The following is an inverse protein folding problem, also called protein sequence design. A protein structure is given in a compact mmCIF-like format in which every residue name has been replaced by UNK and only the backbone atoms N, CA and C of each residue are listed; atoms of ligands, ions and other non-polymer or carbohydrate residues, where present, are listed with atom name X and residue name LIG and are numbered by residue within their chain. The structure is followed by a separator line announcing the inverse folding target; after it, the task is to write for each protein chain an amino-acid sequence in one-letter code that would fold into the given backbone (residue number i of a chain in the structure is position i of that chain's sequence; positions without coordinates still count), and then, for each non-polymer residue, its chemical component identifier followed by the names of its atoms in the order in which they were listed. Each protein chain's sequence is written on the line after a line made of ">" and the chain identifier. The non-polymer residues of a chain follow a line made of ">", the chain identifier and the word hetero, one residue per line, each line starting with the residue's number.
data_IF_750858415494
#
_entry.id   IF_750858415494
#
_cell.length_a   1.000
_cell.length_b   1.000
_cell.length_c   1.000
_cell.angle_alpha   90.00
_cell.angle_beta   90.00
_cell.angle_gamma   90.00
#
_symmetry.space_group_name_H-M   'P 1'
#
loop_
_entity.id
_entity.type
_entity.pdbx_description
1 polymer ?
#
# COMPACT_ATOMS: atom_id res chain seq x y z
N UNK A 1 -19.83 -10.57 -47.16
CA UNK A 1 -18.98 -11.40 -46.16
C UNK A 1 -18.27 -12.48 -46.48
N UNK A 2 -16.89 -12.07 -45.96
CA UNK A 2 -16.41 -13.23 -46.29
C UNK A 2 -16.10 -14.32 -45.34
N UNK A 3 -16.27 -15.33 -45.42
CA UNK A 3 -16.34 -16.73 -44.47
C UNK A 3 -15.15 -16.57 -43.27
N UNK A 4 -15.97 -16.54 -41.89
CA UNK A 4 -15.29 -16.64 -40.98
C UNK A 4 -14.98 -18.28 -40.58
N UNK A 5 -13.46 -18.14 -41.25
CA UNK A 5 -12.47 -19.12 -41.32
C UNK A 5 -12.47 -19.93 -39.60
N UNK A 6 -12.98 -20.59 -39.80
CA UNK A 6 -13.19 -21.42 -38.28
C UNK A 6 -12.27 -21.89 -37.57
N UNK A 7 -11.50 -21.15 -36.66
CA UNK A 7 -10.74 -21.16 -35.72
C UNK A 7 -10.38 -22.88 -34.87
N UNK A 8 -11.33 -23.60 -34.91
CA UNK A 8 -11.66 -24.63 -34.09
C UNK A 8 -10.42 -25.86 -34.31
N UNK A 9 -9.86 -25.87 -35.17
CA UNK A 9 -8.91 -27.10 -35.25
C UNK A 9 -7.37 -26.35 -34.77
N UNK A 10 -7.19 -25.44 -34.96
CA UNK A 10 -5.13 -24.54 -35.11
C UNK A 10 -4.70 -24.69 -33.58
N UNK A 11 -4.38 -26.06 -32.99
CA UNK A 11 -3.42 -26.36 -31.61
C UNK A 11 -2.13 -25.83 -31.78
N UNK A 12 -1.85 -25.27 -30.38
CA UNK A 12 -0.62 -24.70 -30.20
C UNK A 12 0.54 -25.77 -30.43
N UNK A 13 -0.08 -27.18 -29.99
CA UNK A 13 0.93 -27.85 -30.09
C UNK A 13 1.49 -28.44 -32.06
N UNK A 14 0.80 -28.15 -32.67
CA UNK A 14 0.54 -28.37 -34.44
C UNK A 14 1.97 -26.78 -34.53
N UNK A 15 1.59 -25.78 -34.13
CA UNK A 15 2.28 -24.69 -34.45
C UNK A 15 3.87 -24.90 -33.70
N UNK A 16 3.65 -25.54 -32.74
CA UNK A 16 4.92 -26.08 -31.89
C UNK A 16 5.88 -26.69 -32.38
N UNK A 17 5.08 -28.04 -33.47
CA UNK A 17 5.98 -28.82 -34.16
C UNK A 17 6.16 -28.17 -35.27
N UNK A 18 5.73 -27.69 -36.04
CA UNK A 18 6.06 -26.57 -37.14
C UNK A 18 7.14 -25.81 -37.10
N UNK A 19 7.50 -25.21 -35.72
CA UNK A 19 8.61 -23.88 -35.48
C UNK A 19 9.62 -25.17 -35.73
N UNK A 20 9.55 -26.08 -34.42
CA UNK A 20 10.61 -27.22 -34.61
C UNK A 20 11.10 -28.06 -35.29
N UNK A 21 10.45 -27.86 -36.17
CA UNK A 21 10.98 -28.63 -37.53
C UNK A 21 11.70 -28.02 -38.50
N UNK A 22 10.80 -26.54 -38.56
CA UNK A 22 11.39 -25.45 -39.48
C UNK A 22 12.97 -25.12 -38.74
N UNK A 23 13.65 -25.28 -37.35
CA UNK A 23 14.44 -24.97 -36.75
C UNK A 23 15.78 -25.99 -36.52
N UNK A 24 14.88 -27.26 -36.49
CA UNK A 24 15.32 -28.55 -36.80
C UNK A 24 16.21 -29.30 -38.15
N UNK A 25 15.73 -28.77 -39.26
CA UNK A 25 15.61 -28.70 -40.54
C UNK A 25 15.41 -30.48 -40.92
N UNK A 26 15.22 -31.40 -40.23
CA UNK A 26 14.77 -32.73 -40.15
C UNK A 26 13.21 -33.50 -39.03
N UNK A 27 12.97 -34.25 -39.71
CA UNK A 27 11.54 -34.70 -39.02
C UNK A 27 12.68 -35.62 -37.33
N UNK A 28 13.53 -36.01 -38.06
CA UNK A 28 13.94 -36.70 -36.97
C UNK A 28 14.45 -36.14 -35.72
N UNK A 29 15.18 -35.20 -35.75
CA UNK A 29 15.78 -34.33 -34.99
C UNK A 29 14.54 -33.79 -34.06
N UNK A 30 13.71 -33.19 -35.07
CA UNK A 30 12.82 -32.58 -34.79
C UNK A 30 11.99 -33.60 -33.28
N UNK A 31 11.49 -34.69 -33.70
CA UNK A 31 11.23 -36.15 -33.08
C UNK A 31 11.73 -36.03 -31.81
N UNK A 32 13.28 -36.17 -31.59
CA UNK A 32 14.25 -35.97 -30.32
C UNK A 32 13.50 -35.21 -29.61
N UNK A 33 13.79 -33.89 -30.22
CA UNK A 33 13.43 -32.77 -29.49
C UNK A 33 12.03 -32.78 -28.82
N UNK A 34 11.43 -33.05 -29.64
CA UNK A 34 10.11 -32.89 -29.15
C UNK A 34 9.63 -34.32 -27.93
N UNK A 35 10.16 -35.32 -28.19
CA UNK A 35 10.06 -36.49 -28.04
C UNK A 35 8.84 -36.83 -28.07
N UNK A 36 8.07 -36.97 -29.41
CA UNK A 36 7.22 -37.55 -30.38
C UNK A 36 7.52 -38.83 -31.14
N UNK A 37 7.04 -39.48 -31.38
CA UNK A 37 7.37 -40.83 -32.73
C UNK A 37 6.98 -39.59 -33.97
N UNK A 38 8.21 -39.95 -34.94
CA UNK A 38 8.13 -39.26 -36.55
C UNK A 38 6.87 -39.58 -36.89
N UNK A 39 5.97 -40.33 -37.12
CA UNK A 39 4.69 -40.40 -38.13
C UNK A 39 3.86 -39.61 -37.41
N UNK A 40 3.98 -39.38 -36.02
CA UNK A 40 2.61 -38.60 -35.15
C UNK A 40 2.92 -36.88 -35.42
N UNK A 41 4.41 -36.41 -35.61
CA UNK A 41 5.01 -35.70 -35.99
C UNK A 41 4.73 -34.93 -37.40
N UNK A 42 4.62 -36.02 -38.36
CA UNK A 42 4.60 -35.52 -39.96
C UNK A 42 3.17 -35.69 -40.23
N UNK A 43 2.22 -36.17 -39.24
CA UNK A 43 0.76 -35.75 -39.41
C UNK A 43 0.86 -34.92 -38.65
N UNK A 44 0.86 -34.09 -37.81
CA UNK A 44 0.75 -32.99 -37.09
C UNK A 44 1.19 -31.85 -38.34
N UNK A 45 1.79 -31.97 -38.43
CA UNK A 45 2.38 -31.22 -40.08
C UNK A 45 0.77 -30.82 -41.04
N UNK A 46 1.12 -32.13 -41.49
CA UNK A 46 -0.21 -32.63 -42.60
C UNK A 46 -1.33 -32.01 -41.83
N UNK A 47 -1.42 -32.53 -41.05
CA UNK A 47 -2.75 -31.53 -40.18
C UNK A 47 -3.18 -29.99 -40.33
N UNK A 48 -1.85 -29.13 -39.76
CA UNK A 48 -1.62 -28.14 -39.67
C UNK A 48 -1.63 -27.60 -41.45
N UNK A 49 -0.97 -27.84 -42.33
CA UNK A 49 -0.96 -27.71 -43.87
C UNK A 49 -2.72 -27.89 -44.26
N UNK A 50 -2.99 -28.68 -43.82
CA UNK A 50 -4.75 -28.75 -44.32
C UNK A 50 -5.83 -27.90 -43.77
N UNK A 51 -5.21 -27.46 -42.36
CA UNK A 51 -6.14 -26.96 -41.88
C UNK A 51 -6.04 -25.42 -42.63
N UNK A 52 -4.61 -25.08 -42.79
CA UNK A 52 -4.03 -23.81 -43.50
C UNK A 52 -4.41 -23.53 -44.76
N UNK A 53 -4.91 -24.89 -45.36
CA UNK A 53 -4.50 -24.78 -46.96
C UNK A 53 -3.53 -24.53 -47.50
N UNK A 54 -2.34 -24.45 -47.04
CA UNK A 54 -0.91 -23.85 -47.43
C UNK A 54 0.17 -24.82 -47.26
N UNK A 55 1.07 -25.06 -48.37
CA UNK A 55 1.86 -25.99 -47.88
C UNK A 55 3.49 -25.12 -47.14
N UNK A 56 3.44 -26.04 -46.26
CA UNK A 56 4.84 -25.48 -45.29
C UNK A 56 6.17 -25.65 -45.90
N UNK A 57 6.63 -26.86 -46.05
CA UNK A 57 7.48 -27.35 -46.07
C UNK A 57 7.47 -28.07 -47.69
N UNK A 58 8.93 -28.27 -48.55
CA UNK A 58 9.01 -28.65 -49.75
C UNK A 58 9.72 -29.87 -49.12
N UNK A 59 9.92 -31.47 -49.58
CA UNK A 59 10.90 -32.05 -49.61
C UNK A 59 11.92 -31.98 -50.21
N UNK A 60 13.10 -32.26 -49.44
CA UNK A 60 14.40 -32.41 -50.75
C UNK A 60 15.07 -33.08 -50.30
N UNK A 61 15.39 -34.26 -51.14
CA UNK A 61 15.93 -35.56 -50.54
C UNK A 61 15.42 -36.14 -48.87
N UNK A 62 15.94 -35.79 -47.85
CA UNK A 62 15.89 -36.74 -46.75
C UNK A 62 15.92 -35.27 -45.85
N UNK A 63 15.39 -34.28 -46.37
CA UNK A 63 15.05 -33.00 -45.79
C UNK A 63 13.87 -32.27 -45.77
N UNK A 64 13.00 -31.75 -44.94
CA UNK A 64 12.55 -30.73 -44.97
C UNK A 64 12.79 -28.61 -44.99
N UNK A 65 12.77 -28.20 -46.05
CA UNK A 65 12.90 -26.89 -46.58
C UNK A 65 11.86 -26.18 -46.52
N UNK A 66 11.95 -24.99 -45.73
CA UNK A 66 10.27 -23.98 -45.54
C UNK A 66 10.01 -23.57 -47.32
N UNK A 67 8.88 -23.58 -47.86
CA UNK A 67 8.18 -23.17 -48.27
C UNK A 67 8.33 -21.36 -48.03
N UNK A 68 8.09 -20.29 -49.27
CA UNK A 68 8.07 -18.91 -48.79
C UNK A 68 7.07 -18.52 -47.75
N UNK A 69 5.48 -19.32 -48.08
CA UNK A 69 4.43 -19.55 -47.17
C UNK A 69 5.23 -20.04 -45.41
N UNK A 70 5.80 -21.03 -45.95
CA UNK A 70 6.09 -21.40 -44.49
C UNK A 70 6.99 -20.42 -43.56
N UNK A 71 8.29 -19.53 -44.33
CA UNK A 71 8.98 -18.40 -43.81
C UNK A 71 8.05 -17.54 -43.50
N UNK A 72 7.16 -17.47 -44.19
CA UNK A 72 6.32 -15.79 -43.38
C UNK A 72 5.76 -16.91 -42.19
N UNK A 73 4.86 -17.79 -42.00
CA UNK A 73 4.24 -18.16 -40.72
C UNK A 73 4.90 -18.56 -39.64
N UNK A 74 6.17 -18.87 -40.06
CA UNK A 74 7.22 -19.10 -39.02
C UNK A 74 7.38 -17.73 -37.65
N UNK A 75 7.61 -16.79 -38.73
CA UNK A 75 7.75 -15.02 -37.71
C UNK A 75 6.20 -14.90 -37.08
N UNK A 76 4.89 -15.45 -37.67
CA UNK A 76 3.48 -15.28 -37.13
C UNK A 76 3.74 -16.41 -35.63
N UNK A 77 3.76 -17.21 -36.06
CA UNK A 77 4.19 -18.44 -35.43
C UNK A 77 5.04 -18.00 -33.96
N UNK A 78 6.06 -17.66 -34.05
CA UNK A 78 7.38 -16.97 -33.18
C UNK A 78 6.34 -16.14 -32.26
N UNK A 79 5.73 -15.32 -33.12
CA UNK A 79 5.13 -13.63 -31.80
C UNK A 79 3.65 -14.50 -31.25
N UNK A 80 3.14 -15.31 -31.94
CA UNK A 80 1.96 -16.07 -31.32
C UNK A 80 2.70 -16.80 -29.75
N UNK A 81 3.95 -17.74 -29.79
CA UNK A 81 4.50 -18.10 -28.75
C UNK A 81 5.02 -17.08 -28.10
N UNK A 82 5.72 -15.81 -28.26
CA UNK A 82 6.26 -14.69 -27.23
C UNK A 82 5.04 -14.26 -26.67
N UNK A 83 3.69 -14.12 -27.04
CA UNK A 83 2.20 -13.47 -26.55
C UNK A 83 1.97 -14.62 -25.67
N UNK A 84 1.86 -16.23 -25.85
CA UNK A 84 2.04 -16.90 -24.60
C UNK A 84 2.69 -16.95 -23.68
N UNK A 85 4.18 -16.92 -23.68
CA UNK A 85 5.18 -16.53 -22.76
C UNK A 85 4.62 -15.08 -21.69
N UNK A 86 4.42 -13.85 -22.59
CA UNK A 86 4.42 -12.80 -21.98
C UNK A 86 3.18 -13.08 -20.63
N UNK A 87 1.88 -14.14 -21.11
CA UNK A 87 0.65 -13.90 -20.96
C UNK A 87 1.23 -15.26 -19.42
N UNK A 88 1.84 -15.98 -19.81
CA UNK A 88 2.26 -16.88 -18.26
C UNK A 88 3.35 -16.12 -17.60
N UNK A 89 4.19 -15.52 -17.66
CA UNK A 89 4.99 -14.76 -17.25
C UNK A 89 3.90 -13.61 -16.39
N UNK A 90 2.70 -13.10 -16.76
CA UNK A 90 1.89 -12.09 -16.51
C UNK A 90 1.11 -12.90 -14.88
N UNK A 91 0.74 -13.79 -15.65
CA UNK A 91 0.04 -14.71 -14.42
C UNK A 91 0.64 -15.57 -13.19
N UNK A 92 1.74 -15.91 -13.87
CA UNK A 92 3.16 -15.94 -12.36
C UNK A 92 3.63 -14.38 -11.74
N UNK A 93 3.14 -13.52 -12.35
CA UNK A 93 3.42 -12.03 -11.73
C UNK A 93 1.95 -11.82 -10.66
N UNK A 94 1.01 -12.18 -11.54
CA UNK A 94 -0.47 -11.44 -10.64
C UNK A 94 -0.66 -12.97 -9.71
N UNK A 95 -0.23 -14.73 -9.78
CA UNK A 95 -0.27 -15.32 -8.68
C UNK A 95 1.27 -15.39 -7.79
N UNK A 96 2.09 -14.69 -7.88
CA UNK A 96 3.20 -13.99 -7.12
C UNK A 96 2.41 -12.70 -6.58
N UNK A 97 1.45 -12.24 -6.43
CA UNK A 97 0.84 -10.78 -6.04
C UNK A 97 1.87 -9.44 -5.81
N UNK A 98 2.89 -9.84 -6.80
CA UNK A 98 4.15 -9.18 -7.00
C UNK A 98 4.11 -7.16 -7.27
N UNK A 99 2.26 -7.81 -7.81
CA UNK A 99 2.00 -6.60 -8.89
C UNK A 99 0.82 -6.26 -8.68
N UNK A 100 0.12 -5.06 -8.65
CA UNK A 100 -1.41 -4.95 -8.32
C UNK A 100 -1.27 -3.24 -8.22
N UNK A 101 -3.04 -2.81 -7.73
CA UNK A 101 -3.05 -1.66 -7.05
C UNK A 101 -3.48 -1.81 -5.64
N UNK A 102 -3.09 -1.43 -4.70
CA UNK A 102 -3.37 -0.98 -3.15
C UNK A 102 -4.18 0.25 -3.05
N UNK A 103 -5.47 -0.25 -2.81
CA UNK A 103 -5.98 0.87 -2.62
C UNK A 103 -6.16 1.47 -1.03
N UNK A 104 -6.09 2.18 -0.42
CA UNK A 104 -6.14 2.50 0.79
C UNK A 104 -6.86 3.81 1.22
N UNK A 105 -8.05 3.56 2.57
CA UNK A 105 -8.76 4.98 2.71
C UNK A 105 -7.90 5.06 4.17
N UNK A 106 -8.25 6.62 4.15
CA UNK A 106 -7.35 6.86 5.56
C UNK A 106 -7.59 8.33 5.99
N UNK A 107 -7.43 8.76 7.04
CA UNK A 107 -7.94 10.38 7.31
C UNK A 107 -6.54 11.15 7.25
N UNK A 108 -6.64 12.81 6.69
CA UNK A 108 -5.69 13.01 6.07
C UNK A 108 -4.48 13.50 7.34
N UNK A 109 -4.56 13.56 8.08
CA UNK A 109 -3.69 13.59 9.58
C UNK A 109 -3.06 12.51 8.96
N UNK A 110 -3.49 10.84 8.96
CA UNK A 110 -2.64 9.87 8.78
C UNK A 110 -1.83 9.55 7.86
N UNK A 111 -2.24 10.10 6.16
CA UNK A 111 -1.80 10.21 5.34
C UNK A 111 -0.54 11.31 5.37
N UNK A 112 -0.58 12.15 6.17
CA UNK A 112 0.49 13.35 6.56
C UNK A 112 1.53 12.93 7.26
N UNK A 113 1.10 12.66 8.56
CA UNK A 113 1.98 12.05 9.31
C UNK A 113 2.31 10.68 9.51
N UNK A 114 2.02 9.71 8.91
CA UNK A 114 2.55 8.19 8.76
C UNK A 114 3.01 7.85 7.55
N UNK A 115 2.07 8.42 6.98
CA UNK A 115 2.39 7.63 4.87
C UNK A 115 3.40 8.43 4.32
N UNK A 116 3.70 9.66 4.15
CA UNK A 116 4.62 10.00 4.39
C UNK A 116 5.90 9.77 4.17
N UNK A 117 6.17 9.15 5.34
CA UNK A 117 7.66 8.37 5.58
C UNK A 117 7.80 7.21 5.20
N UNK A 118 6.81 6.28 5.74
CA UNK A 118 5.92 4.86 5.50
C UNK A 118 6.09 4.62 4.01
N UNK A 119 5.51 5.29 2.93
CA UNK A 119 5.58 5.04 1.43
C UNK A 119 6.74 4.80 1.24
N UNK A 120 7.61 5.75 1.64
CA UNK A 120 8.90 5.30 0.60
C UNK A 120 10.04 4.01 1.20
N UNK A 121 9.27 3.88 2.54
CA UNK A 121 10.03 2.23 2.75
C UNK A 121 9.25 1.25 2.37
N UNK A 122 7.78 1.32 1.91
CA UNK A 122 7.27 0.18 1.32
C UNK A 122 7.23 0.22 0.04
N UNK A 123 7.39 1.43 -0.78
CA UNK A 123 7.88 1.28 -2.26
C UNK A 123 9.35 0.50 -2.32
N UNK A 124 10.16 0.59 -1.86
CA UNK A 124 11.33 0.00 -1.70
C UNK A 124 11.32 -1.87 -1.61
N UNK A 125 10.50 -2.32 -0.70
CA UNK A 125 9.94 -3.71 -0.57
C UNK A 125 9.09 -4.35 -1.47
N UNK A 126 8.41 -3.34 -2.04
CA UNK A 126 7.43 -3.94 -3.14
C UNK A 126 7.36 -2.77 -4.41
N UNK A 127 8.31 -3.11 -5.29
CA UNK A 127 8.49 -1.55 -6.35
C UNK A 127 7.29 -1.75 -7.40
N UNK A 128 6.41 -3.48 -7.72
CA UNK A 128 5.87 -3.01 -8.31
C UNK A 128 3.96 -2.63 -8.24
N UNK A 129 3.68 -2.58 -6.96
CA UNK A 129 2.39 -2.38 -6.28
C UNK A 129 2.28 -0.87 -6.40
N UNK A 130 1.59 -0.51 -6.73
CA UNK A 130 0.84 0.93 -7.26
C UNK A 130 -0.06 1.13 -5.75
N UNK A 131 0.44 2.06 -4.71
CA UNK A 131 -0.59 2.70 -3.56
C UNK A 131 -1.57 3.78 -4.21
N UNK A 132 -2.82 3.66 -3.79
CA UNK A 132 -3.64 4.91 -4.21
C UNK A 132 -4.19 5.30 -2.76
N UNK A 133 -4.19 6.11 -2.26
CA UNK A 133 -4.51 6.68 -1.24
C UNK A 133 -6.09 7.27 -1.48
N UNK A 134 -6.97 7.40 -0.57
CA UNK A 134 -8.03 8.05 -0.61
C UNK A 134 -8.22 8.38 0.65
N UNK A 135 -8.72 9.75 0.67
CA UNK A 135 -9.14 10.49 2.05
C UNK A 135 -10.73 10.46 1.94
N UNK A 136 -10.59 9.97 3.58
CA UNK A 136 -12.27 9.72 3.79
C UNK A 136 -11.68 9.83 5.69
N UNK A 137 -13.30 10.28 6.02
CA UNK A 137 -13.20 10.74 7.74
C UNK A 137 -14.73 10.29 8.46
N UNK A 138 -14.47 9.31 9.61
CA UNK A 138 -15.77 8.87 10.08
C UNK A 138 -16.33 8.03 9.48
N UNK A 139 -17.78 7.62 9.42
CA UNK A 139 -18.48 6.44 8.90
C UNK A 139 -17.92 5.99 7.64
N UNK A 140 -17.64 7.02 6.55
CA UNK A 140 -17.01 6.97 5.34
C UNK A 140 -15.95 6.33 5.00
N UNK A 141 -15.32 5.92 6.08
CA UNK A 141 -13.99 5.07 6.03
C UNK A 141 -14.73 3.64 5.72
N UNK A 142 -15.74 3.18 6.58
CA UNK A 142 -16.37 1.67 6.44
C UNK A 142 -17.24 1.38 5.63
N UNK A 143 -17.87 2.77 5.04
CA UNK A 143 -18.62 2.49 3.60
C UNK A 143 -17.81 2.23 2.32
N UNK A 144 -16.57 2.66 2.19
CA UNK A 144 -15.84 2.99 1.36
C UNK A 144 -15.09 1.72 0.64
N UNK A 145 -15.04 0.63 2.44
CA UNK A 145 -14.26 -0.71 2.53
C UNK A 145 -15.41 -1.60 1.99
N UNK A 146 -16.71 -1.29 2.67
CA UNK A 146 -17.57 -2.13 1.92
C UNK A 146 -18.39 -2.29 0.71
N UNK A 147 -18.42 -1.14 0.10
CA UNK A 147 -18.38 -1.25 -1.18
C UNK A 147 -17.39 -1.82 -2.09
N UNK A 148 -16.24 -1.84 -1.28
CA UNK A 148 -14.90 -2.85 -2.09
C UNK A 148 -14.35 -1.22 -2.76
N UNK A 149 -14.84 0.33 -2.64
CA UNK A 149 -13.76 0.98 -3.59
C UNK A 149 -12.54 1.25 -2.99
N UNK A 150 -11.91 0.44 -2.00
CA UNK A 150 -10.80 0.60 -1.14
C UNK A 150 -10.67 -1.27 -0.50
N UNK A 151 -9.21 -1.54 -0.52
CA UNK A 151 -9.35 -2.23 0.08
C UNK A 151 -7.95 -2.88 1.45
N UNK A 152 -8.18 -1.86 1.79
CA UNK A 152 -8.11 -1.81 3.60
C UNK A 152 -8.33 -0.31 3.69
N UNK A 153 -8.85 0.13 5.41
CA UNK A 153 -9.10 1.04 5.59
C UNK A 153 -7.93 1.40 7.31
N UNK A 154 -7.63 2.57 7.18
CA UNK A 154 -6.64 2.70 8.27
C UNK A 154 -7.89 3.73 9.67
N UNK A 155 -8.05 3.22 10.56
CA UNK A 155 -9.11 4.19 11.31
C UNK A 155 -9.04 3.74 12.77
N UNK A 156 -9.85 4.48 13.30
CA UNK A 156 -9.53 3.97 15.14
C UNK A 156 -10.84 3.43 15.39
N UNK A 157 -10.59 2.23 16.02
CA UNK A 157 -11.58 1.04 16.68
C UNK A 157 -13.28 1.18 16.82
N UNK A 158 -13.32 2.96 17.33
CA UNK A 158 -14.40 3.25 17.79
C UNK A 158 -15.34 4.10 15.99
N UNK A 159 -14.72 3.91 15.46
CA UNK A 159 -15.49 4.24 14.27
C UNK A 159 -16.64 2.73 13.66
N UNK A 160 -15.83 1.82 14.29
CA UNK A 160 -16.92 0.46 14.68
C UNK A 160 -18.03 0.67 15.51
N UNK A 161 -18.91 0.77 15.21
CA UNK A 161 -20.55 0.79 16.33
C UNK A 161 -20.81 -0.52 16.71
N UNK A 162 -20.69 -1.57 16.24
CA UNK A 162 -21.02 -2.98 16.36
C UNK A 162 -20.11 -3.63 16.45
N UNK A 163 -19.99 -5.34 17.64
CA UNK A 163 -19.49 -5.86 17.58
C UNK A 163 -19.49 -6.94 16.40
N UNK A 164 -20.15 -7.56 15.99
CA UNK A 164 -21.14 -8.24 14.88
C UNK A 164 -20.86 -7.22 13.30
N UNK A 165 -19.51 -7.31 12.57
CA UNK A 165 -19.09 -6.84 11.91
C UNK A 165 -18.17 -7.25 10.55
N UNK A 166 -18.47 -7.33 9.72
CA UNK A 166 -17.62 -8.03 8.44
C UNK A 166 -16.22 -8.11 8.15
N UNK A 167 -15.72 -6.73 9.04
CA UNK A 167 -13.90 -6.81 8.69
C UNK A 167 -13.42 -7.61 9.63
N UNK A 168 -12.14 -8.15 9.25
CA UNK A 168 -10.95 -8.28 9.70
C UNK A 168 -10.04 -6.84 9.86
N UNK A 169 -9.41 -7.13 10.91
CA UNK A 169 -8.31 -6.54 11.59
C UNK A 169 -6.69 -6.64 11.94
N UNK A 170 -6.01 -5.71 11.80
CA UNK A 170 -4.91 -5.59 11.90
C UNK A 170 -4.23 -4.80 13.07
N UNK A 171 -4.08 -5.19 14.02
CA UNK A 171 -4.29 -4.08 14.80
C UNK A 171 -2.40 -3.20 14.64
N UNK A 172 -3.06 -1.86 15.00
CA UNK A 172 -1.51 -0.92 14.87
C UNK A 172 -1.15 -0.38 16.26
N UNK A 173 -0.21 0.33 16.44
CA UNK A 173 0.58 0.20 17.48
C UNK A 173 -0.42 2.02 18.33
N UNK A 174 -0.96 1.48 19.43
CA UNK A 174 -1.87 2.44 19.93
C UNK A 174 -1.59 4.27 19.81
N UNK A 175 -2.80 5.23 19.09
CA UNK A 175 -2.34 6.19 19.18
C UNK A 175 -2.09 6.86 20.29
N UNK A 176 -1.22 7.68 20.77
CA UNK A 176 -1.13 8.92 21.93
C UNK A 176 -1.88 10.24 21.64
N UNK A 177 -2.24 10.81 22.72
CA UNK A 177 -2.55 12.20 22.59
C UNK A 177 -1.57 13.13 23.27
N UNK A 178 -1.14 13.89 22.06
CA UNK A 178 -0.57 15.16 23.11
C UNK A 178 -1.31 16.49 23.36
N UNK A 179 -0.43 17.11 24.00
CA UNK A 179 -0.76 18.57 24.22
C UNK A 179 0.16 19.18 23.79
N UNK A 180 0.10 20.06 23.09
CA UNK A 180 1.27 21.07 22.13
C UNK A 180 0.60 22.52 22.29
N UNK A 181 1.95 23.83 22.92
CA UNK A 181 1.75 24.72 23.46
C UNK A 181 3.12 25.17 22.45
N UNK A 182 3.00 26.61 22.88
CA UNK A 182 4.23 27.72 22.47
C UNK A 182 5.13 27.44 23.68
N UNK A 183 6.45 27.31 22.71
CA UNK A 183 7.45 26.83 23.93
C UNK A 183 7.88 27.98 25.17
N UNK A 184 7.63 29.32 25.12
CA UNK A 184 7.50 29.73 26.47
C UNK A 184 6.79 29.20 27.73
N UNK A 185 5.24 28.37 27.35
CA UNK A 185 4.57 28.04 27.99
C UNK A 185 5.02 26.34 28.66
N UNK A 186 5.29 26.95 30.04
CA UNK A 186 5.74 25.32 30.55
C UNK A 186 4.46 24.46 31.08
N UNK A 187 4.38 23.28 30.04
CA UNK A 187 3.17 22.31 30.20
C UNK A 187 4.27 21.04 30.86
N UNK A 188 3.61 20.36 32.20
CA UNK A 188 3.90 19.59 32.76
C UNK A 188 5.67 19.39 32.88
N UNK A 189 5.70 18.35 33.78
CA UNK A 189 7.29 17.97 33.98
C UNK A 189 7.64 16.73 33.35
N UNK A 190 9.05 16.39 32.62
CA UNK A 190 9.33 15.28 32.48
C UNK A 190 8.59 14.58 31.22
N UNK A 191 7.93 14.97 30.32
CA UNK A 191 7.63 15.24 28.92
C UNK A 191 6.44 14.33 28.82
N UNK A 192 5.53 14.58 29.85
CA UNK A 192 3.95 14.12 30.24
C UNK A 192 3.04 15.09 30.84
N UNK A 193 1.97 15.48 30.80
CA UNK A 193 1.04 16.11 31.34
C UNK A 193 -0.10 15.60 31.87
N UNK A 194 -0.71 15.66 33.36
CA UNK A 194 -1.36 14.71 33.91
C UNK A 194 -3.01 15.75 33.14
N UNK A 195 -3.84 14.94 33.01
CA UNK A 195 -5.42 15.88 32.15
C UNK A 195 -5.84 17.05 32.94
N UNK A 196 -5.88 16.68 34.31
CA UNK A 196 -6.35 17.76 35.14
C UNK A 196 -5.98 19.09 35.46
N UNK A 197 -4.26 18.74 35.29
CA UNK A 197 -4.09 19.63 35.15
C UNK A 197 -3.79 20.73 34.05
N UNK A 198 -4.49 20.35 33.03
CA UNK A 198 -5.00 21.37 31.57
C UNK A 198 -5.88 22.20 32.05
N UNK A 199 -6.73 22.23 32.78
CA UNK A 199 -7.78 23.10 33.46
C UNK A 199 -7.40 24.56 33.21
N UNK A 200 -6.52 24.68 33.99
CA UNK A 200 -5.96 26.34 34.04
C UNK A 200 -5.79 27.28 32.17
N UNK A 201 -5.59 26.37 31.26
CA UNK A 201 -4.98 26.66 30.03
C UNK A 201 -6.54 26.89 29.02
N UNK A 202 -6.58 27.87 28.18
CA UNK A 202 -7.37 27.57 27.28
C UNK A 202 -6.50 26.44 25.93
N UNK A 203 -8.02 25.63 25.65
CA UNK A 203 -7.82 24.47 25.03
C UNK A 203 -8.42 24.60 23.53
N UNK A 204 -7.42 24.25 22.66
CA UNK A 204 -7.39 24.33 20.84
C UNK A 204 -8.02 22.68 20.49
N UNK A 205 -9.07 22.67 20.39
CA UNK A 205 -9.45 21.43 20.42
C UNK A 205 -9.95 21.38 18.75
N UNK A 206 -10.42 19.69 18.34
CA UNK A 206 -10.75 19.36 17.41
C UNK A 206 -12.41 19.93 17.68
N UNK A 207 -13.08 19.51 16.56
CA UNK A 207 -14.72 19.54 16.73
C UNK A 207 -15.13 18.66 17.36
N UNK A 208 -16.15 18.57 17.72
CA UNK A 208 -17.25 17.19 18.26
C UNK A 208 -17.56 16.29 17.28
N UNK A 209 -17.35 16.42 16.05
CA UNK A 209 -17.67 15.38 15.22
C UNK A 209 -16.59 14.30 14.99
N UNK A 210 -15.23 14.95 16.02
CA UNK A 210 -14.27 14.16 15.29
C UNK A 210 -14.05 12.85 16.85
N UNK A 211 -13.77 12.01 15.84
CA UNK A 211 -13.93 10.49 17.48
C UNK A 211 -12.43 10.76 18.01
N UNK A 212 -11.75 11.34 17.93
CA UNK A 212 -10.76 11.92 18.98
C UNK A 212 -10.77 12.57 19.88
N UNK A 213 -11.78 13.75 19.44
CA UNK A 213 -12.66 15.02 20.70
C UNK A 213 -13.14 13.70 21.33
N UNK A 214 -14.45 13.03 20.88
CA UNK A 214 -15.19 12.32 21.87
C UNK A 214 -14.44 11.53 22.96
N UNK A 215 -13.10 10.91 23.00
CA UNK A 215 -12.26 10.16 23.50
C UNK A 215 -11.65 11.57 24.71
N UNK A 216 -11.61 12.66 24.00
CA UNK A 216 -10.94 13.59 24.65
C UNK A 216 -11.68 14.15 26.56
N UNK A 217 -13.16 13.98 25.67
CA UNK A 217 -14.26 14.36 26.44
C UNK A 217 -14.23 13.46 27.28
N UNK A 218 -14.54 12.24 27.12
CA UNK A 218 -14.76 11.45 27.71
C UNK A 218 -13.91 10.97 28.95
N UNK A 219 -12.42 11.03 28.77
CA UNK A 219 -11.31 11.09 29.71
C UNK A 219 -11.52 12.46 30.25
N UNK A 220 -11.99 13.54 30.03
CA UNK A 220 -12.12 15.26 30.49
C UNK A 220 -12.99 14.37 32.10
N UNK A 221 -13.99 13.53 31.27
CA UNK A 221 -15.38 13.47 32.76
C UNK A 221 -14.65 12.25 33.30
N UNK A 222 -13.66 11.41 33.17
CA UNK A 222 -13.38 10.70 34.17
C UNK A 222 -12.04 11.15 35.12
N UNK A 223 -11.63 12.23 34.89
CA UNK A 223 -11.00 12.89 35.52
C UNK A 223 -11.19 14.27 36.16
N UNK A 224 -12.77 14.46 36.23
CA UNK A 224 -13.56 15.86 36.68
C UNK A 224 -13.25 16.84 36.03
N UNK A 225 -12.61 17.09 34.62
CA UNK A 225 -11.94 18.20 34.40
C UNK A 225 -13.31 18.54 33.95
N UNK A 226 -13.55 19.89 33.71
CA UNK A 226 -14.44 20.32 32.71
C UNK A 226 -13.25 21.63 31.80
N UNK A 227 -13.19 21.19 30.84
CA UNK A 227 -11.99 22.22 29.60
C UNK A 227 -12.45 23.61 29.74
N UNK A 228 -11.51 24.29 29.39
CA UNK A 228 -11.72 25.56 28.82
C UNK A 228 -11.73 25.58 27.29
N UNK A 229 -12.41 25.62 26.67
CA UNK A 229 -12.42 25.33 25.33
C UNK A 229 -12.36 26.63 24.75
N UNK A 230 -11.53 26.98 24.40
CA UNK A 230 -10.82 28.41 23.05
C UNK A 230 -11.40 29.00 22.00
N UNK A 231 -11.06 27.41 21.55
CA UNK A 231 -11.08 27.20 19.64
C UNK A 231 -11.13 25.78 19.53
N UNK A 232 -12.29 25.65 18.39
CA UNK A 232 -12.44 24.53 18.00
C UNK A 232 -12.57 24.41 16.94
N UNK A 233 -11.75 23.60 16.23
CA UNK A 233 -11.62 23.33 14.58
C UNK A 233 -11.69 21.81 13.79
N UNK A 234 -11.79 21.49 12.68
CA UNK A 234 -11.34 20.36 11.62
C UNK A 234 -10.10 20.05 11.64
N UNK A 235 -9.47 21.35 11.67
CA UNK A 235 -8.01 20.98 10.90
C UNK A 235 -6.75 20.74 12.21
N UNK A 236 -6.60 20.44 12.62
CA UNK A 236 -5.73 19.43 13.61
C UNK A 236 -4.18 20.83 13.13
N UNK A 237 -3.89 20.79 11.75
CA UNK A 237 -2.87 21.55 11.84
C UNK A 237 -3.17 23.34 11.53
N UNK A 238 -4.20 23.76 11.94
CA UNK A 238 -4.82 25.11 12.26
C UNK A 238 -4.75 24.71 14.24
N UNK A 239 -5.25 24.36 14.61
CA UNK A 239 -4.92 24.45 16.20
C UNK A 239 -3.49 24.04 16.52
N UNK A 240 -2.42 23.70 15.75
CA UNK A 240 -1.09 23.13 15.72
C UNK A 240 -0.59 24.93 16.00
N UNK A 241 -1.05 25.66 14.68
CA UNK A 241 -0.08 27.32 13.85
C UNK A 241 -0.92 28.20 15.15
N UNK A 242 -1.94 28.13 15.77
CA UNK A 242 -2.44 28.58 16.61
C UNK A 242 -1.84 28.65 17.98
N UNK A 243 -1.49 27.10 18.55
CA UNK A 243 -1.15 27.03 19.91
C UNK A 243 0.41 27.69 19.06
N UNK A 244 1.48 27.46 18.44
CA UNK A 244 2.55 27.61 18.04
C UNK A 244 2.16 29.19 18.16
N UNK A 245 1.21 30.12 17.91
CA UNK A 245 1.42 31.80 17.78
C UNK A 245 0.73 32.23 19.43
N UNK A 246 0.33 30.88 20.02
CA UNK A 246 0.56 31.02 22.00
C UNK A 246 -0.67 31.61 22.20
N UNK A 247 -1.69 31.33 21.30
CA UNK A 247 -3.24 31.12 22.03
C UNK A 247 -3.76 30.21 22.75
N UNK A 248 -3.02 29.12 23.10
CA UNK A 248 -3.56 28.54 23.94
C UNK A 248 -2.58 26.69 23.78
N UNK A 249 -3.65 25.55 24.23
CA UNK A 249 -2.76 24.20 24.22
C UNK A 249 -3.70 23.66 23.09
N UNK A 250 -2.75 23.29 22.39
CA UNK A 250 -3.67 22.14 21.27
C UNK A 250 -3.79 20.48 21.88
N UNK A 251 -4.62 20.26 21.69
CA UNK A 251 -4.94 18.73 22.24
C UNK A 251 -4.78 17.74 20.52
N UNK A 252 -3.69 17.10 20.35
CA UNK A 252 -3.89 16.35 18.96
C UNK A 252 -3.76 15.27 19.18
N UNK A 253 -3.41 14.01 18.04
CA UNK A 253 -3.05 12.56 17.98
C UNK A 253 -1.71 13.06 18.04
N UNK A 254 -0.98 11.75 18.08
CA UNK A 254 0.52 11.03 18.04
C UNK A 254 0.59 11.10 16.69
N UNK A 255 -0.31 10.97 15.81
CA UNK A 255 0.48 10.56 13.84
C UNK A 255 0.52 12.26 13.65
N UNK A 256 0.40 13.20 14.34
CA UNK A 256 0.39 14.50 13.57
C UNK A 256 2.41 14.90 13.67
N UNK A 257 2.60 15.32 12.43
CA UNK A 257 4.15 16.06 12.46
C UNK A 257 4.51 17.11 12.90
N UNK A 258 3.91 17.02 14.65
CA UNK A 258 4.36 18.59 15.06
C UNK A 258 6.06 19.14 14.93
N UNK A 259 7.05 18.11 14.88
CA UNK A 259 7.92 18.64 14.88
C UNK A 259 7.95 19.52 13.35
N UNK A 260 7.37 20.01 12.85
CA UNK A 260 7.32 21.11 11.69
C UNK A 260 6.47 22.92 12.35
N UNK A 261 6.44 22.44 13.64
CA UNK A 261 6.30 23.86 14.26
C UNK A 261 6.88 23.65 15.73
N UNK A 262 7.60 25.16 16.60
CA UNK A 262 8.44 25.43 17.10
C UNK A 262 7.39 25.21 18.46
N UNK A 263 7.26 24.45 18.71
CA UNK A 263 5.79 23.88 19.82
C UNK A 263 6.77 22.75 20.83
N UNK A 264 6.06 23.40 22.38
CA UNK A 264 6.59 21.99 23.20
C UNK A 264 5.20 21.13 23.40
N UNK A 265 6.18 19.78 23.05
CA UNK A 265 5.01 19.00 22.98
C UNK A 265 4.85 18.10 23.68
N UNK A 266 4.09 17.32 24.70
CA UNK A 266 4.35 16.90 25.97
C UNK A 266 3.03 15.48 25.98
N UNK A 267 3.12 14.47 26.42
CA UNK A 267 2.37 13.15 26.13
C UNK A 267 1.10 13.37 27.25
N UNK A 268 -0.08 13.53 27.06
CA UNK A 268 -1.20 13.26 27.90
C UNK A 268 -1.22 12.16 28.72
N UNK A 269 -1.35 11.90 29.91
CA UNK A 269 -1.74 11.29 30.73
C UNK A 269 -2.44 11.25 31.93
N UNK A 270 -3.97 10.14 31.98
CA UNK A 270 -4.56 10.04 33.20
C UNK A 270 -4.24 9.09 34.19
N UNK A 271 -4.08 9.66 35.67
CA UNK A 271 -3.25 8.91 36.68
C UNK A 271 -1.92 7.84 36.62
N UNK A 272 -1.09 8.51 35.47
CA UNK A 272 0.12 8.00 35.32
C UNK A 272 -0.37 7.07 34.36
N UNK A 273 -1.14 6.77 33.33
CA UNK A 273 -1.08 6.03 31.56
C UNK A 273 -1.39 6.90 31.34
N UNK A 274 -1.04 6.89 29.63
CA UNK A 274 -0.88 7.10 29.11
C UNK A 274 -2.30 7.23 28.33
N UNK A 275 -2.79 8.56 27.81
CA UNK A 275 -4.25 8.40 27.47
C UNK A 275 -4.09 7.91 25.40
N UNK A 276 -4.57 6.75 25.35
CA UNK A 276 -4.39 6.25 24.31
C UNK A 276 -5.79 6.10 23.59
N UNK A 277 -5.52 5.41 22.37
CA UNK A 277 -7.12 5.04 21.43
C UNK A 277 -6.23 4.13 20.67
N UNK A 278 -7.20 2.82 20.64
CA UNK A 278 -6.80 1.56 19.38
C UNK A 278 -7.36 2.21 18.20
N UNK A 279 -6.18 2.07 17.25
CA UNK A 279 -6.67 1.33 15.96
C UNK A 279 -6.24 0.38 15.13
N UNK A 280 -6.41 0.30 13.73
CA UNK A 280 -6.26 -0.68 12.74
C UNK A 280 -6.38 -0.37 11.42
N UNK A 281 -5.53 -1.40 10.85
CA UNK A 281 -5.49 -1.73 9.50
C UNK A 281 -7.03 -2.84 9.46
N UNK A 282 -7.97 -2.14 8.75
CA UNK A 282 -9.18 -3.01 8.51
C UNK A 282 -9.30 -3.40 7.03
N UNK A 283 -9.89 -4.66 7.06
CA UNK A 283 -10.42 -5.23 5.12
C UNK A 283 -11.81 -5.88 5.36
N UNK A 284 -12.66 -5.77 4.19
CA UNK A 284 -14.05 -6.66 4.56
C UNK A 284 -13.28 -8.57 4.54
N UNK A 285 -13.92 -8.86 4.89
CA UNK A 285 -13.73 -10.90 5.14
C UNK A 285 -13.65 -11.90 4.19
N UNK A 286 -15.15 -11.21 3.48
CA UNK A 286 -15.77 -11.52 2.40
C UNK A 286 -14.88 -11.58 1.24
N UNK A 287 -13.66 -11.02 1.33
CA UNK A 287 -12.64 -10.49 0.04
C UNK A 287 -11.57 -11.29 0.55
N UNK A 288 -10.53 -12.05 -0.44
CA UNK A 288 -9.50 -12.09 0.19
C UNK A 288 -8.45 -11.10 0.34
N UNK A 289 -7.53 -11.11 1.55
CA UNK A 289 -6.61 -10.37 1.51
C UNK A 289 -5.33 -10.28 0.72
N UNK A 290 -5.17 -10.17 -0.14
CA UNK A 290 -3.94 -9.94 -1.22
C UNK A 290 -2.69 -9.79 -0.39
N UNK A 291 -1.64 -10.51 -0.43
CA UNK A 291 -0.06 -10.77 0.20
C UNK A 291 0.61 -9.43 0.27
N UNK A 292 0.57 -8.68 -0.94
CA UNK A 292 0.95 -7.03 -0.33
C UNK A 292 -0.20 -6.41 0.21
N UNK A 293 -0.87 -6.39 0.59
CA UNK A 293 -1.97 -6.00 1.87
C UNK A 293 -1.76 -6.39 2.98
N UNK A 294 -1.53 -7.37 3.22
CA UNK A 294 -0.99 -7.94 4.54
C UNK A 294 0.42 -7.97 4.62
N UNK A 295 1.31 -7.81 3.19
CA UNK A 295 2.48 -6.89 3.81
C UNK A 295 2.72 -5.18 4.45
N UNK A 296 1.72 -4.99 3.80
CA UNK A 296 1.33 -3.54 3.94
C UNK A 296 1.06 -3.16 5.53
N UNK A 297 -0.01 -4.23 6.11
CA UNK A 297 -0.50 -4.23 7.61
C UNK A 297 0.95 -4.25 8.28
N UNK A 298 1.49 -5.18 7.67
CA UNK A 298 2.74 -5.22 8.88
C UNK A 298 3.75 -4.82 8.93
N UNK A 299 3.98 -3.93 7.51
CA UNK A 299 5.00 -3.22 7.78
C UNK A 299 4.84 -1.79 7.98
N UNK A 300 3.31 -1.11 8.32
CA UNK A 300 2.98 -0.05 8.70
C UNK A 300 3.33 -0.17 10.36
N UNK A 301 2.65 -1.32 10.61
CA UNK A 301 2.80 -1.74 11.93
C UNK A 301 4.12 -1.62 12.53
N UNK A 302 5.11 -2.08 11.92
CA UNK A 302 6.53 -2.01 12.08
C UNK A 302 6.92 -0.32 12.37
N UNK A 303 7.39 0.53 11.24
CA UNK A 303 6.88 1.76 11.13
C UNK A 303 6.76 2.55 11.79
N UNK A 304 5.49 2.36 12.21
CA UNK A 304 4.56 3.00 13.75
C UNK A 304 5.50 2.99 14.93
N UNK A 305 5.76 1.24 15.39
CA UNK A 305 6.62 1.02 16.84
C UNK A 305 8.19 1.62 16.39
N UNK A 306 8.69 1.91 15.42
CA UNK A 306 10.09 2.65 15.41
C UNK A 306 10.17 4.31 15.66
N UNK A 307 8.69 4.82 14.64
CA UNK A 307 8.70 6.00 14.66
C UNK A 307 8.05 6.53 16.50
N UNK A 308 7.57 5.76 17.10
CA UNK A 308 6.79 5.62 18.57
C UNK A 308 7.99 5.51 19.78
N UNK A 309 8.84 5.02 18.99
CA UNK A 309 10.19 4.94 19.77
C UNK A 309 11.08 5.86 19.85
N UNK A 310 11.04 6.56 18.47
CA UNK A 310 12.38 7.30 18.47
C UNK A 310 11.37 9.12 19.11
N UNK A 311 10.56 9.15 18.75
CA UNK A 311 9.62 10.32 18.76
C UNK A 311 8.88 10.59 20.22
N UNK A 312 10.06 9.92 21.43
CA UNK A 312 9.61 9.72 22.76
C UNK A 312 9.96 11.52 23.23
N UNK A 313 8.69 12.30 23.29
CA UNK A 313 8.95 14.03 23.98
C UNK A 313 10.22 13.39 25.30
N UNK A 314 11.25 13.93 25.57
CA UNK A 314 12.09 14.07 26.17
C UNK A 314 13.65 13.80 25.50
N UNK A 315 13.76 13.18 24.77
CA UNK A 315 15.37 12.93 23.98
C UNK A 315 15.44 13.65 23.08
N UNK A 316 15.71 14.90 23.75
CA UNK A 316 16.48 15.96 22.59
C UNK A 316 17.95 15.51 22.34
N UNK A 317 18.03 15.22 20.96
CA UNK A 317 19.79 14.80 20.91
C UNK A 317 20.81 15.94 21.37
N UNK A 318 20.93 16.23 22.70
CA UNK A 318 22.42 16.81 22.95
C UNK A 318 23.77 16.40 22.04
N UNK A 319 23.86 17.38 21.22
CA UNK A 319 25.19 17.44 20.64
C UNK A 319 24.91 17.52 19.27
N UNK A 320 25.13 18.82 18.73
CA UNK A 320 25.86 19.38 17.50
C UNK A 320 27.00 20.08 17.71
N UNK A 321 27.90 19.93 17.82
CA UNK A 321 29.54 20.33 18.35
C UNK A 321 29.47 21.80 16.89
N UNK A 322 29.42 22.90 17.33
CA UNK A 322 29.86 23.66 16.65
C UNK A 322 31.16 23.89 16.09
N UNK A 323 31.49 23.63 14.82
CA UNK A 323 32.80 23.37 14.52
C UNK A 323 33.20 24.88 13.79
N UNK A 324 33.36 25.55 14.79
CA UNK A 324 34.42 27.01 14.45
C UNK A 324 35.25 27.14 12.80
N UNK A 325 34.59 27.49 11.96
CA UNK A 325 35.54 27.34 10.90
C UNK A 325 35.85 28.94 11.03
N UNK A 326 37.55 28.67 11.39
CA UNK A 326 38.38 29.67 11.19
C UNK A 326 38.69 30.50 9.89
N UNK A 327 38.00 31.02 9.70
CA UNK A 327 38.11 32.02 8.09
C UNK A 327 39.60 32.97 8.59
N UNK A 328 40.64 32.59 7.75
CA UNK A 328 41.73 33.81 7.69
C UNK A 328 41.18 33.99 5.98
N UNK A 329 41.61 35.40 6.61
CA UNK A 329 41.58 36.24 5.12
C UNK A 329 43.07 36.98 5.00
N UNK A 330 43.39 36.82 3.90
CA UNK A 330 44.85 37.38 3.10
C UNK A 330 45.17 38.85 3.65
#
# INVERSE_FOLDING_TARGET
>A
MPNGHNLRGMDLRHLRTFVTVAEQGTVSKASLRLRIAQPALSRQIKELEEELGLKLFDRVRRRLILTGEGEQLLGDCRAVFGAVESLSERAQRLRRADTGILKVATTPQTMEGVFSAFLHKYADRRPNVKVKLIEAVGPSLLEKLERGDVHLTICLMQTIQTDDHPFGSYPLPPMEFFAASHASLALGAAGSIDIAKLAPYPLLLLDSSSVIRGTFDAACRLAGLKPNIFVESRSPQALLALAEAGHGVAIVPSVLPTHRYRLRVVRISHRRRPLREPWAALWDKRRALSPYARDFCESLAAHIREVSRTSQPGKSKRGGSATRATVRRP
#
